data_IF_656421869953
#
_entry.id   IF_656421869953
#
_cell.length_a   1.000
_cell.length_b   1.000
_cell.length_c   1.000
_cell.angle_alpha   90.00
_cell.angle_beta   90.00
_cell.angle_gamma   90.00
#
_symmetry.space_group_name_H-M   'P 1'
#
loop_
_entity.id
_entity.type
_entity.pdbx_description
1 polymer ?
#
# COMPACT_ATOMS: atom_id res chain seq x y z
N UNK A 1 26.42 20.13 -44.83
CA UNK A 1 26.13 20.31 -43.49
C UNK A 1 24.90 20.81 -42.92
N UNK A 2 24.62 21.19 -42.03
CA UNK A 2 23.62 21.46 -41.31
C UNK A 2 21.83 21.03 -41.63
N UNK A 3 22.09 19.91 -41.04
CA UNK A 3 20.55 20.01 -40.51
C UNK A 3 20.31 18.95 -38.31
N UNK A 4 21.18 19.10 -37.93
CA UNK A 4 21.76 18.25 -36.58
C UNK A 4 21.40 19.19 -34.86
N UNK A 5 21.71 20.05 -35.30
CA UNK A 5 21.58 21.45 -34.36
C UNK A 5 20.46 21.67 -33.67
N UNK A 6 19.02 21.50 -34.39
CA UNK A 6 17.82 21.99 -33.95
C UNK A 6 17.17 20.58 -33.35
N UNK A 7 17.28 19.63 -32.54
CA UNK A 7 16.75 18.57 -32.08
C UNK A 7 16.83 18.62 -30.51
N UNK A 8 18.24 19.02 -30.68
CA UNK A 8 18.85 18.78 -29.09
C UNK A 8 18.35 19.90 -28.34
N UNK A 9 18.33 21.22 -28.95
CA UNK A 9 18.03 22.29 -28.08
C UNK A 9 16.37 22.37 -27.74
N UNK A 10 15.78 21.95 -28.91
CA UNK A 10 13.95 21.57 -28.35
C UNK A 10 14.37 21.11 -27.29
N UNK A 11 15.29 19.37 -27.34
CA UNK A 11 14.64 18.43 -25.72
C UNK A 11 14.83 19.01 -25.11
N UNK A 12 15.98 20.12 -24.79
CA UNK A 12 16.33 20.72 -23.87
C UNK A 12 15.64 21.73 -23.12
N UNK A 13 15.31 22.44 -24.05
CA UNK A 13 14.29 23.59 -23.47
C UNK A 13 12.43 22.61 -22.91
N UNK A 14 12.47 21.38 -23.71
CA UNK A 14 11.14 20.86 -22.82
C UNK A 14 11.73 20.18 -21.64
N UNK A 15 12.76 19.86 -21.31
CA UNK A 15 13.06 19.45 -19.62
C UNK A 15 13.25 20.71 -18.65
N UNK A 16 13.59 21.63 -19.07
CA UNK A 16 13.49 22.64 -18.57
C UNK A 16 12.12 23.05 -18.22
N UNK A 17 11.37 23.14 -19.20
CA UNK A 17 9.72 23.88 -19.17
C UNK A 17 9.18 22.72 -17.64
N UNK A 18 9.68 21.30 -17.80
CA UNK A 18 8.97 20.21 -17.22
C UNK A 18 9.25 20.45 -15.45
N UNK A 19 10.68 21.10 -15.49
CA UNK A 19 11.49 21.19 -13.96
C UNK A 19 10.93 22.48 -13.07
N UNK A 20 10.25 23.35 -14.24
CA UNK A 20 9.61 25.04 -13.62
C UNK A 20 8.60 24.47 -13.05
N UNK A 21 8.02 23.76 -13.84
CA UNK A 21 6.58 23.50 -13.36
C UNK A 21 6.72 22.71 -12.22
N UNK A 22 7.16 21.89 -11.87
CA UNK A 22 7.60 21.36 -10.89
C UNK A 22 7.68 22.16 -9.19
N UNK A 23 8.74 22.64 -9.66
CA UNK A 23 8.70 23.81 -8.31
C UNK A 23 8.36 24.96 -8.25
N UNK A 24 6.74 25.34 -9.03
CA UNK A 24 5.57 26.10 -9.00
C UNK A 24 4.16 25.48 -8.33
N UNK A 25 4.63 24.42 -7.73
CA UNK A 25 2.91 24.15 -6.91
C UNK A 25 2.58 25.31 -6.08
N UNK A 26 1.71 26.00 -6.99
CA UNK A 26 0.66 27.67 -6.62
C UNK A 26 -0.20 26.66 -5.43
N UNK A 27 -0.49 27.97 -4.38
CA UNK A 27 -1.41 27.45 -2.74
C UNK A 27 -2.82 26.82 -3.47
N UNK A 28 -2.79 27.38 -5.04
CA UNK A 28 -4.55 26.73 -5.41
C UNK A 28 -4.10 25.30 -6.04
N UNK A 29 -3.44 24.29 -5.98
CA UNK A 29 -3.14 23.15 -6.38
C UNK A 29 -3.08 22.43 -5.02
N UNK A 30 -2.90 23.20 -3.87
CA UNK A 30 -3.25 22.22 -2.17
C UNK A 30 -4.54 22.21 -2.21
N UNK A 31 -5.68 23.58 -2.52
CA UNK A 31 -6.91 23.30 -2.36
C UNK A 31 -7.62 22.44 -3.37
N UNK A 32 -7.28 22.00 -4.32
CA UNK A 32 -7.53 21.37 -5.65
C UNK A 32 -7.66 19.40 -5.20
N UNK A 33 -6.27 19.30 -4.07
CA UNK A 33 -6.25 18.02 -4.22
C UNK A 33 -5.68 17.82 -2.72
N UNK A 34 -6.63 17.87 -1.71
CA UNK A 34 -5.87 17.71 0.00
C UNK A 34 -5.18 16.15 0.05
N UNK A 35 -3.98 16.73 0.52
CA UNK A 35 -3.10 15.87 0.64
C UNK A 35 -3.69 14.43 1.49
N UNK A 36 -2.98 13.13 1.15
CA UNK A 36 -3.44 12.18 1.72
C UNK A 36 -2.76 12.31 3.27
N UNK A 37 -4.11 11.92 4.60
CA UNK A 37 -3.56 11.38 5.10
C UNK A 37 -3.71 9.80 6.02
N UNK A 38 -2.47 8.92 5.52
CA UNK A 38 -2.87 7.71 5.84
C UNK A 38 -2.50 7.10 6.93
N UNK A 39 -3.43 6.50 7.66
CA UNK A 39 -3.38 5.64 8.78
C UNK A 39 -3.17 4.34 8.69
N UNK A 40 -1.79 3.92 9.85
CA UNK A 40 -2.20 3.03 9.74
C UNK A 40 -2.78 1.94 10.77
N UNK A 41 -3.43 0.92 10.88
CA UNK A 41 -4.31 0.44 11.94
C UNK A 41 -3.70 -0.86 12.36
N UNK A 42 -2.85 -1.38 13.37
CA UNK A 42 -2.47 -2.54 13.74
C UNK A 42 -3.48 -3.50 14.44
N UNK A 43 -3.23 -5.11 13.32
CA UNK A 43 -4.85 -5.67 14.00
C UNK A 43 -4.38 -6.65 15.35
N UNK A 44 -3.23 -6.43 15.65
CA UNK A 44 -3.12 -7.29 16.87
C UNK A 44 -3.01 -6.01 17.90
N UNK A 45 -3.58 -4.65 18.01
CA UNK A 45 -3.88 -4.07 19.45
C UNK A 45 -5.26 -4.50 19.88
N UNK A 46 -6.24 -5.68 18.70
CA UNK A 46 -7.22 -6.33 19.34
C UNK A 46 -6.49 -6.70 21.06
N UNK A 47 -5.07 -7.32 20.59
CA UNK A 47 -4.70 -8.21 22.04
C UNK A 47 -4.23 -7.22 23.20
N UNK A 48 -4.49 -6.04 22.84
CA UNK A 48 -3.93 -4.89 24.38
C UNK A 48 -4.82 -5.37 25.52
N UNK A 49 -3.86 -5.88 26.80
CA UNK A 49 -4.80 -6.18 27.85
C UNK A 49 -5.41 -4.66 28.57
N UNK A 50 -4.91 -3.37 28.13
CA UNK A 50 -5.17 -2.29 29.53
C UNK A 50 -5.95 -1.48 28.32
N UNK A 51 -5.94 -1.39 27.11
CA UNK A 51 -6.50 -0.68 26.62
C UNK A 51 -6.26 -1.13 25.15
N UNK A 52 -7.26 -2.16 24.75
CA UNK A 52 -7.49 -2.55 23.38
C UNK A 52 -8.31 -1.67 22.59
N UNK A 53 -8.12 -1.90 21.14
CA UNK A 53 -8.37 -0.67 20.31
C UNK A 53 -8.50 -1.50 19.15
N UNK A 54 -9.80 -1.62 18.75
CA UNK A 54 -11.00 -2.19 17.62
C UNK A 54 -10.26 -1.17 16.34
N UNK A 55 -11.26 -2.00 15.41
CA UNK A 55 -11.70 -0.97 13.99
C UNK A 55 -12.66 -0.18 14.60
N UNK A 56 -13.75 0.14 15.31
CA UNK A 56 -14.57 0.93 15.62
C UNK A 56 -14.18 1.70 16.34
N UNK A 57 -13.06 1.69 16.93
CA UNK A 57 -12.18 2.98 17.80
C UNK A 57 -11.73 3.78 16.89
N UNK A 58 -11.79 3.58 15.47
CA UNK A 58 -10.89 4.08 14.49
C UNK A 58 -11.69 5.59 14.13
N UNK A 59 -11.37 6.77 14.71
CA UNK A 59 -11.53 8.12 14.21
C UNK A 59 -11.46 8.00 12.50
N UNK A 60 -12.33 7.79 12.26
CA UNK A 60 -12.51 7.52 10.11
C UNK A 60 -12.60 9.05 9.57
N UNK A 61 -12.53 9.92 10.43
CA UNK A 61 -13.00 11.36 9.81
C UNK A 61 -11.34 11.88 9.55
N UNK A 62 -10.73 11.01 10.41
CA UNK A 62 -9.28 12.21 10.73
C UNK A 62 -8.32 11.55 9.41
N UNK A 63 -8.41 10.64 8.90
CA UNK A 63 -8.23 9.71 7.59
C UNK A 63 -8.47 9.87 6.57
N UNK A 64 -7.49 9.91 5.25
CA UNK A 64 -8.40 9.64 3.90
C UNK A 64 -7.91 8.60 3.51
N UNK A 65 -6.88 7.41 3.72
CA UNK A 65 -6.69 6.41 3.88
C UNK A 65 -6.32 5.56 4.96
N UNK A 66 -6.95 4.46 5.27
CA UNK A 66 -6.41 3.78 6.44
C UNK A 66 -6.10 1.85 5.90
N UNK A 67 -4.56 1.95 6.54
CA UNK A 67 -3.74 1.11 6.06
C UNK A 67 -4.36 -0.52 7.10
N UNK A 68 -4.67 -1.54 6.40
CA UNK A 68 -4.64 -2.62 7.90
C UNK A 68 -3.91 -3.10 7.76
N UNK A 69 -2.88 -3.15 8.82
CA UNK A 69 -1.70 -3.76 9.01
C UNK A 69 -1.87 -5.41 9.70
N UNK A 70 -1.70 -6.79 9.72
CA UNK A 70 -0.97 -7.05 8.11
C UNK A 70 -1.99 -8.22 7.73
N UNK A 71 -0.73 -8.13 6.16
CA UNK A 71 -1.63 -9.77 5.34
C UNK A 71 0.18 -10.06 5.38
N UNK A 72 0.45 -11.53 5.17
CA UNK A 72 1.54 -12.25 4.70
C UNK A 72 1.56 -13.32 3.60
N UNK A 73 2.53 -13.57 2.66
CA UNK A 73 3.02 -14.00 1.78
C UNK A 73 3.57 -15.70 2.32
N UNK A 74 3.01 -16.23 2.26
CA UNK A 74 3.35 -17.86 2.29
C UNK A 74 4.53 -17.74 1.52
N UNK A 75 5.32 -18.94 2.34
CA UNK A 75 6.69 -19.27 1.80
C UNK A 75 6.90 -19.88 0.62
N UNK A 76 5.80 -21.00 0.77
CA UNK A 76 5.78 -22.07 -0.36
C UNK A 76 5.46 -21.67 -2.03
N UNK A 77 4.29 -21.06 -1.59
CA UNK A 77 3.60 -20.84 -2.69
C UNK A 77 3.20 -19.41 -3.09
N UNK A 78 4.12 -18.67 -2.26
CA UNK A 78 4.01 -17.34 -2.69
C UNK A 78 2.75 -16.29 -2.49
N UNK A 79 1.37 -16.75 -2.41
CA UNK A 79 0.38 -16.88 -2.40
C UNK A 79 0.55 -15.51 -1.19
N UNK A 80 -0.49 -14.45 -1.34
CA UNK A 80 -0.77 -13.46 -0.24
C UNK A 80 -1.87 -13.73 0.66
N UNK A 81 -1.75 -13.96 2.32
CA UNK A 81 -2.51 -14.80 3.08
C UNK A 81 -2.69 -14.42 4.60
N UNK A 82 -3.84 -14.21 4.81
CA UNK A 82 -4.30 -13.65 6.16
C UNK A 82 -3.06 -13.88 7.43
N UNK A 83 -2.45 -12.66 8.07
CA UNK A 83 -1.79 -13.03 9.04
C UNK A 83 -2.34 -13.54 10.19
N UNK A 84 -3.58 -13.18 10.33
CA UNK A 84 -3.80 -14.21 11.56
C UNK A 84 -5.78 -14.04 11.84
N UNK A 85 -5.73 -15.33 10.79
CA UNK A 85 -7.16 -15.49 10.46
C UNK A 85 -8.25 -15.36 11.28
N UNK A 86 -7.97 -16.02 12.70
CA UNK A 86 -9.05 -15.07 13.65
C UNK A 86 -9.22 -14.00 13.86
N UNK A 87 -8.27 -12.65 13.89
CA UNK A 87 -9.10 -11.39 13.91
C UNK A 87 -9.25 -11.03 12.33
N UNK A 88 -8.72 -11.50 11.24
CA UNK A 88 -8.91 -11.03 9.80
C UNK A 88 -10.31 -11.50 9.30
N UNK A 89 -10.46 -13.08 9.61
CA UNK A 89 -11.68 -13.86 8.95
C UNK A 89 -12.59 -14.13 9.77
N UNK A 90 -12.62 -14.94 10.99
CA UNK A 90 -13.45 -15.41 11.98
C UNK A 90 -14.23 -14.45 13.09
N UNK A 91 -13.20 -13.17 13.25
CA UNK A 91 -13.62 -11.61 13.70
C UNK A 91 -14.40 -10.66 12.57
N UNK A 92 -14.00 -11.36 11.33
CA UNK A 92 -14.59 -10.24 10.23
C UNK A 92 -13.66 -8.74 9.90
N UNK A 93 -12.35 -9.11 10.73
CA UNK A 93 -11.85 -7.55 10.77
C UNK A 93 -11.44 -6.87 9.01
N UNK A 94 -11.13 -7.54 8.20
CA UNK A 94 -11.15 -7.07 7.32
C UNK A 94 -12.15 -6.42 6.36
N UNK A 95 -13.45 -7.02 6.69
CA UNK A 95 -14.68 -6.79 6.78
C UNK A 95 -15.08 -5.28 7.18
N UNK A 96 -15.07 -5.50 8.51
CA UNK A 96 -15.01 -4.37 9.47
C UNK A 96 -14.86 -3.10 9.06
N UNK A 97 -13.42 -2.81 8.64
CA UNK A 97 -12.54 -2.13 8.23
C UNK A 97 -12.91 -1.36 6.70
N UNK A 98 -13.02 -2.05 5.58
CA UNK A 98 -13.92 -1.95 4.28
C UNK A 98 -15.41 -1.06 4.59
N UNK A 99 -16.21 -1.35 5.91
CA UNK A 99 -17.01 -0.87 5.89
C UNK A 99 -17.14 -0.06 6.48
N UNK A 100 -16.26 0.64 6.87
CA UNK A 100 -16.16 2.19 7.48
C UNK A 100 -16.53 2.94 6.32
N UNK A 101 -16.42 2.76 5.11
CA UNK A 101 -16.29 3.53 3.70
C UNK A 101 -18.57 3.75 4.08
N UNK A 102 -19.15 3.10 4.76
CA UNK A 102 -20.02 3.07 4.52
C UNK A 102 -20.39 4.28 5.42
N UNK A 103 -19.72 4.37 6.53
CA UNK A 103 -19.69 5.92 7.21
C UNK A 103 -19.30 7.14 6.86
N UNK A 104 -17.97 7.00 5.77
CA UNK A 104 -17.18 7.78 4.70
C UNK A 104 -16.73 7.37 3.45
N UNK A 105 -17.74 7.72 2.99
CA UNK A 105 -17.60 7.18 1.36
C UNK A 105 -16.45 7.50 0.68
N UNK A 106 -15.52 8.61 0.71
CA UNK A 106 -14.82 9.06 0.64
C UNK A 106 -13.09 8.20 1.39
N UNK A 107 -13.30 7.60 1.84
CA UNK A 107 -12.55 7.29 2.66
C UNK A 107 -11.85 5.92 1.72
N UNK A 108 -10.21 5.65 1.51
CA UNK A 108 -9.90 4.26 0.66
C UNK A 108 -9.62 3.70 1.76
N UNK A 109 -9.53 2.31 1.54
CA UNK A 109 -9.08 1.02 2.54
C UNK A 109 -8.05 0.12 2.02
N UNK A 110 -6.80 0.46 2.27
CA UNK A 110 -5.81 -0.76 2.11
C UNK A 110 -5.51 -2.02 3.01
N UNK A 111 -4.75 -2.84 2.42
CA UNK A 111 -4.40 -3.90 2.94
C UNK A 111 -2.92 -3.95 3.29
N UNK A 112 -2.23 -4.23 4.12
CA UNK A 112 -0.48 -3.55 4.16
C UNK A 112 0.05 -5.12 4.33
N UNK A 113 1.33 -5.50 3.22
CA UNK A 113 1.85 -7.12 3.56
C UNK A 113 2.97 -6.61 3.72
N UNK A 114 3.40 -7.17 4.72
CA UNK A 114 4.90 -7.60 5.08
C UNK A 114 4.97 -6.86 6.78
N UNK A 115 6.03 -6.17 6.87
CA UNK A 115 6.04 -5.65 8.15
C UNK A 115 7.26 -6.56 8.99
N UNK A 116 7.48 -5.74 10.11
CA UNK A 116 9.06 -6.22 10.62
C UNK A 116 9.05 -7.60 10.63
N UNK A 117 8.11 -8.04 11.44
CA UNK A 117 7.98 -9.46 11.88
C UNK A 117 7.53 -10.66 10.97
N UNK A 118 7.50 -9.96 9.23
CA UNK A 118 7.08 -10.89 7.93
C UNK A 118 8.67 -11.48 7.76
N UNK A 119 9.31 -10.81 7.95
CA UNK A 119 11.02 -10.83 7.22
C UNK A 119 11.28 -10.13 5.96
N UNK A 120 12.28 -10.84 5.44
CA UNK A 120 12.73 -10.41 3.98
C UNK A 120 12.84 -11.13 3.35
N UNK A 121 13.16 -12.82 3.20
CA UNK A 121 13.76 -13.50 2.51
C UNK A 121 12.48 -14.10 1.43
N UNK A 122 11.97 -14.42 1.96
CA UNK A 122 10.35 -15.08 1.03
C UNK A 122 10.15 -13.89 -0.33
N UNK A 123 9.99 -12.50 0.07
CA UNK A 123 10.00 -11.71 -0.53
C UNK A 123 11.13 -11.47 -1.53
N UNK A 124 12.25 -11.68 -1.68
CA UNK A 124 13.38 -11.76 -2.45
C UNK A 124 12.94 -13.39 -3.59
N UNK A 125 13.09 -14.08 -2.65
CA UNK A 125 12.32 -15.44 -3.24
C UNK A 125 11.51 -15.19 -4.71
N UNK A 126 10.26 -14.49 -3.65
CA UNK A 126 8.85 -14.45 -4.24
C UNK A 126 9.38 -13.62 -5.59
N UNK A 127 10.56 -12.38 -5.59
CA UNK A 127 10.61 -11.82 -6.53
C UNK A 127 11.76 -11.90 -7.69
N UNK A 128 12.46 -13.15 -7.13
CA UNK A 128 13.61 -13.23 -8.19
C UNK A 128 12.76 -14.19 -9.51
N UNK A 129 11.72 -14.63 -10.01
CA UNK A 129 11.38 -15.33 -10.69
C UNK A 129 10.07 -14.06 -11.20
N UNK A 130 9.92 -14.60 -12.70
CA UNK A 130 8.83 -13.95 -12.96
C UNK A 130 7.26 -14.41 -12.85
N UNK A 131 7.64 -16.33 -12.81
CA UNK A 131 6.25 -16.89 -12.97
C UNK A 131 5.61 -16.14 -11.57
N UNK A 132 6.80 -16.54 -9.90
CA UNK A 132 6.41 -16.43 -9.14
C UNK A 132 6.20 -15.38 -9.02
N UNK A 133 6.35 -13.81 -9.74
CA UNK A 133 5.85 -12.49 -9.36
C UNK A 133 4.42 -12.68 -9.85
N UNK A 134 3.89 -13.09 -10.94
CA UNK A 134 2.81 -13.21 -11.69
C UNK A 134 1.47 -14.01 -10.91
N UNK A 135 2.26 -14.68 -10.28
CA UNK A 135 1.49 -15.54 -9.59
C UNK A 135 1.58 -15.12 -7.96
N UNK A 136 2.12 -14.00 -7.65
CA UNK A 136 1.93 -13.34 -6.51
C UNK A 136 0.54 -12.34 -6.77
N UNK A 137 1.13 -11.63 -7.79
CA UNK A 137 0.46 -9.99 -8.57
C UNK A 137 -1.32 -10.56 -8.43
N UNK A 138 -1.61 -11.77 -9.23
CA UNK A 138 -3.01 -12.98 -9.52
C UNK A 138 -3.58 -13.19 -7.83
N UNK A 139 -2.56 -13.51 -7.09
CA UNK A 139 -3.40 -13.76 -5.73
C UNK A 139 -3.42 -12.62 -4.67
N UNK A 140 -2.89 -11.59 -4.71
CA UNK A 140 -2.96 -10.07 -4.56
C UNK A 140 -4.55 -9.79 -5.04
N UNK A 141 -4.79 -9.63 -6.26
CA UNK A 141 -5.87 -9.18 -7.15
C UNK A 141 -6.88 -10.03 -6.47
N UNK A 142 -6.58 -11.55 -6.66
CA UNK A 142 -8.02 -11.95 -5.54
C UNK A 142 -8.15 -11.64 -4.42
N UNK A 143 -7.34 -11.28 -3.71
CA UNK A 143 -7.72 -11.04 -2.40
C UNK A 143 -7.98 -10.19 -2.09
N UNK A 144 -7.86 -8.84 -2.60
CA UNK A 144 -8.10 -7.42 -2.86
C UNK A 144 -9.65 -7.85 -3.08
N UNK A 145 -10.28 -8.21 -4.76
CA UNK A 145 -11.39 -8.85 -4.69
C UNK A 145 -12.29 -8.97 -3.46
N UNK A 146 -12.06 -10.44 -2.95
CA UNK A 146 -12.56 -10.97 -2.25
C UNK A 146 -12.77 -10.04 -1.11
N UNK A 147 -11.77 -9.19 -0.39
CA UNK A 147 -12.31 -8.41 0.87
C UNK A 147 -12.77 -7.19 0.21
N UNK A 148 -12.35 -7.01 -0.62
CA UNK A 148 -13.06 -5.49 -1.03
C UNK A 148 -12.67 -4.20 -1.17
N UNK A 149 -10.78 -4.19 -0.92
CA UNK A 149 -10.11 -3.56 -0.56
C UNK A 149 -10.01 -2.70 -1.98
N UNK A 150 -9.55 -1.22 -1.53
CA UNK A 150 -9.29 -0.19 -2.64
C UNK A 150 -7.74 -0.95 -3.01
N UNK A 151 -7.02 -1.49 -2.61
CA UNK A 151 -5.38 -1.39 -2.49
C UNK A 151 -5.25 -1.88 -2.01
N UNK A 152 -3.22 -2.13 -2.25
CA UNK A 152 -2.41 -2.96 -1.85
C UNK A 152 -1.24 -1.64 -0.89
N UNK A 153 -0.29 -1.70 0.39
CA UNK A 153 0.26 -0.92 0.39
C UNK A 153 1.67 -2.30 0.61
N UNK A 154 2.38 -2.31 0.04
CA UNK A 154 4.10 -3.35 0.26
C UNK A 154 4.87 -2.87 1.27
N UNK A 155 5.01 -3.35 2.40
CA UNK A 155 5.85 -3.35 3.30
C UNK A 155 6.92 -4.01 3.17
N UNK A 156 7.83 -4.47 2.06
CA UNK A 156 8.77 -5.39 2.53
C UNK A 156 10.09 -4.33 2.92
N UNK A 157 10.24 -5.06 4.26
CA UNK A 157 11.41 -4.50 5.12
C UNK A 157 13.06 -5.44 5.26
N UNK A 158 13.49 -5.52 4.31
CA UNK A 158 13.62 -4.26 3.23
C UNK A 158 14.81 -5.13 2.14
N UNK A 159 14.23 -5.07 0.86
CA UNK A 159 15.02 -5.30 -0.26
C UNK A 159 16.79 -5.26 0.34
N UNK A 160 17.55 -6.61 -0.70
CA UNK A 160 18.22 -6.33 0.02
C UNK A 160 19.10 -6.50 1.69
N UNK A 161 18.42 -6.60 2.45
CA UNK A 161 18.52 -6.76 3.54
C UNK A 161 17.62 -7.50 4.93
N UNK A 162 18.10 -8.16 5.57
CA UNK A 162 17.44 -9.33 6.65
C UNK A 162 17.08 -10.53 5.94
N UNK A 163 18.30 -10.84 5.30
CA UNK A 163 17.95 -11.98 4.66
C UNK A 163 17.57 -11.98 3.03
N UNK A 164 17.04 -10.65 2.43
CA UNK A 164 16.59 -10.61 1.04
C UNK A 164 17.93 -10.15 0.51
N UNK A 165 18.14 -10.54 -0.70
CA UNK A 165 19.12 -10.24 -1.62
C UNK A 165 18.68 -8.95 -2.73
#
# INVERSE_FOLDING_TARGET
MAKLGVVLLSVLLLTFLTDINAANRDHNDYVKNPHPIVCYFGSWAHYHVEEPFEIEDINYDLCTHINYGFAKIDEIDYDIRMFDPWQDEHFEGYKRLVNLKKKNPNLTTMISLGGWYEGSEKYSDMVTNTESRQKFVKSVVTFLDKYNFDGLDLDWEYPGNRGGA
#
